data_IF_955079222994
#
_entry.id   IF_955079222994
#
_cell.length_a   1.000
_cell.length_b   1.000
_cell.length_c   1.000
_cell.angle_alpha   90.00
_cell.angle_beta   90.00
_cell.angle_gamma   90.00
#
_symmetry.space_group_name_H-M   'P 1'
#
loop_
_entity.id
_entity.type
_entity.pdbx_description
1 polymer ?
#
# COMPACT_ATOMS: atom_id res chain seq x y z
N UNK A 1 3.51 -1.76 11.38
CA UNK A 1 2.36 -2.19 11.70
C UNK A 1 2.52 -3.55 12.29
N UNK A 2 2.75 -4.40 11.49
CA UNK A 2 2.78 -5.81 12.10
C UNK A 2 3.09 -6.48 13.23
N UNK A 3 3.97 -5.78 13.38
CA UNK A 3 4.73 -5.30 15.06
C UNK A 3 4.33 -4.72 16.01
N UNK A 4 3.15 -4.09 15.75
CA UNK A 4 2.54 -3.08 16.79
C UNK A 4 2.85 -2.25 17.64
N UNK A 5 3.94 -1.72 16.75
CA UNK A 5 4.94 -0.41 16.92
C UNK A 5 3.92 0.80 17.24
N UNK A 6 4.11 1.82 18.54
CA UNK A 6 3.24 2.59 19.31
C UNK A 6 3.32 3.69 18.58
N UNK A 7 4.29 4.16 17.92
CA UNK A 7 4.28 5.57 16.98
C UNK A 7 3.75 4.97 15.99
N UNK A 8 3.77 4.07 15.30
CA UNK A 8 3.09 3.93 13.93
C UNK A 8 1.71 3.68 14.15
N UNK A 9 0.94 2.71 15.22
CA UNK A 9 -0.33 2.74 15.38
C UNK A 9 -0.88 3.96 15.67
N UNK A 10 -0.23 5.13 16.46
CA UNK A 10 -0.27 6.60 17.03
C UNK A 10 -0.67 7.31 15.23
N UNK A 11 0.20 6.91 14.19
CA UNK A 11 -0.37 7.52 13.36
C UNK A 11 -1.13 7.35 12.04
N UNK A 12 -1.83 6.13 12.67
CA UNK A 12 -3.19 5.37 12.42
C UNK A 12 -4.20 5.46 12.97
N UNK A 13 -4.14 6.76 13.85
CA UNK A 13 -5.23 7.25 14.67
C UNK A 13 -6.27 8.11 13.36
N UNK A 14 -7.35 8.09 13.68
CA UNK A 14 -8.53 9.09 13.22
C UNK A 14 -9.11 9.98 14.04
N UNK A 15 -9.37 10.64 13.61
CA UNK A 15 -10.51 11.93 14.02
C UNK A 15 -11.77 10.92 14.09
N UNK A 16 -12.87 11.39 15.09
CA UNK A 16 -13.96 10.34 15.48
C UNK A 16 -15.13 10.97 14.40
N UNK A 17 -14.57 11.97 13.59
CA UNK A 17 -15.72 12.37 12.86
C UNK A 17 -15.16 12.46 11.03
N UNK A 18 -13.65 11.72 11.09
CA UNK A 18 -13.05 11.60 9.53
C UNK A 18 -13.76 10.18 8.86
N UNK A 19 -14.10 10.31 7.86
CA UNK A 19 -14.53 9.49 6.81
C UNK A 19 -14.01 10.24 5.08
N UNK A 20 -13.57 9.22 4.55
CA UNK A 20 -12.84 7.81 4.50
C UNK A 20 -11.43 7.73 5.20
N UNK A 21 -11.77 7.01 6.06
CA UNK A 21 -10.42 6.71 7.01
C UNK A 21 -9.12 6.09 5.79
N UNK A 22 -8.61 6.80 5.63
CA UNK A 22 -7.44 5.95 4.51
C UNK A 22 -6.28 6.40 4.93
N UNK A 23 -5.10 5.09 5.27
CA UNK A 23 -4.55 4.62 5.46
C UNK A 23 -3.50 4.40 4.42
N UNK A 24 -2.13 5.00 4.06
CA UNK A 24 -1.59 5.32 2.72
C UNK A 24 -0.17 4.03 3.70
N UNK A 25 -0.10 2.53 3.18
CA UNK A 25 1.09 1.61 3.30
C UNK A 25 2.24 2.17 2.46
N UNK A 26 3.47 2.09 2.89
CA UNK A 26 4.65 1.67 2.44
C UNK A 26 5.38 0.87 2.62
N UNK A 27 5.76 -0.38 1.91
CA UNK A 27 6.22 -1.53 2.05
C UNK A 27 6.87 -1.72 0.68
N UNK A 28 8.24 -2.50 0.87
CA UNK A 28 8.80 -3.33 -0.24
C UNK A 28 9.15 -5.10 -0.36
N UNK A 29 8.36 -5.56 0.83
CA UNK A 29 8.03 -6.58 0.89
C UNK A 29 6.57 -7.62 0.78
N UNK A 30 6.51 -8.64 0.31
CA UNK A 30 4.98 -8.65 0.00
C UNK A 30 4.15 -9.59 1.18
N UNK A 31 4.75 -10.24 1.91
CA UNK A 31 4.46 -10.76 3.06
C UNK A 31 4.70 -9.99 4.19
N UNK A 32 5.11 -9.08 4.53
CA UNK A 32 4.53 -8.03 5.56
C UNK A 32 3.10 -7.18 4.94
N UNK A 33 3.22 -6.64 3.63
CA UNK A 33 2.19 -6.33 2.86
C UNK A 33 0.75 -6.95 3.29
N UNK A 34 0.95 -8.19 3.55
CA UNK A 34 -0.36 -9.10 3.50
C UNK A 34 -0.33 -8.95 4.40
N UNK A 35 0.42 -9.62 5.91
CA UNK A 35 0.05 -9.00 6.97
C UNK A 35 -0.76 -7.69 7.23
N UNK A 36 -0.08 -6.49 7.13
CA UNK A 36 -0.42 -5.08 7.45
C UNK A 36 -1.56 -4.94 6.61
N UNK A 37 -1.93 -5.31 5.22
CA UNK A 37 -3.18 -5.10 4.92
C UNK A 37 -4.70 -6.12 4.89
N UNK A 38 -4.29 -7.35 5.68
CA UNK A 38 -5.00 -8.13 6.38
C UNK A 38 -5.44 -8.02 8.05
N UNK A 39 -4.73 -7.25 8.39
CA UNK A 39 -4.58 -6.39 9.88
C UNK A 39 -5.41 -5.08 9.74
N UNK A 40 -5.71 -4.32 8.77
CA UNK A 40 -6.46 -3.66 8.73
C UNK A 40 -7.55 -3.76 8.26
N UNK A 41 -7.86 -4.64 7.40
CA UNK A 41 -9.25 -5.44 7.02
C UNK A 41 -10.15 -5.74 8.17
N UNK A 42 -9.26 -6.77 8.85
CA UNK A 42 -10.04 -7.47 9.62
C UNK A 42 -10.12 -6.96 11.44
N UNK A 43 -9.69 -5.83 11.32
CA UNK A 43 -8.95 -5.18 12.69
C UNK A 43 -10.75 -3.88 12.32
N UNK A 44 -10.46 -3.50 11.55
CA UNK A 44 -11.53 -2.35 10.70
C UNK A 44 -10.36 -0.86 11.23
N UNK A 45 -9.39 -1.10 11.05
CA UNK A 45 -8.56 -0.02 11.33
C UNK A 45 -8.69 1.15 9.92
N UNK A 46 -9.18 1.60 9.04
CA UNK A 46 -9.41 2.10 7.78
C UNK A 46 -10.23 1.29 7.03
N UNK A 47 -10.92 2.28 6.12
CA UNK A 47 -12.11 1.80 5.31
C UNK A 47 -11.16 2.07 3.98
N UNK A 48 -9.91 2.32 3.71
CA UNK A 48 -9.28 2.35 2.30
C UNK A 48 -8.30 2.15 2.72
N UNK A 49 -7.30 1.43 1.52
CA UNK A 49 -5.77 1.26 1.76
C UNK A 49 -5.47 1.54 0.75
N UNK A 50 -4.54 3.18 0.55
CA UNK A 50 -3.85 3.12 -0.48
C UNK A 50 -2.22 2.64 -0.21
N UNK A 51 -1.40 2.27 -1.35
CA UNK A 51 0.23 1.77 -1.55
C UNK A 51 1.15 3.22 -2.04
N UNK A 52 1.93 3.96 -1.13
CA UNK A 52 2.68 4.60 -1.89
C UNK A 52 3.99 3.67 -2.50
N UNK A 53 3.99 4.64 -3.71
CA UNK A 53 5.16 3.79 -5.15
C UNK A 53 5.51 5.13 -5.62
N UNK A 54 5.24 6.29 -5.06
CA UNK A 54 5.59 7.31 -5.47
C UNK A 54 6.63 8.75 -4.69
N UNK A 55 6.92 8.28 -3.44
CA UNK A 55 7.77 8.65 -2.37
C UNK A 55 9.24 8.94 -3.09
N UNK A 56 9.78 10.11 -3.98
CA UNK A 56 11.26 10.08 -4.11
C UNK A 56 12.88 9.73 -3.30
N UNK A 57 12.08 10.52 -2.00
CA UNK A 57 13.06 10.50 -1.28
C UNK A 57 14.02 9.60 -0.67
N UNK A 58 15.18 10.07 -0.63
CA UNK A 58 16.55 8.80 -0.61
C UNK A 58 16.33 7.47 0.59
N UNK A 59 16.27 7.96 1.60
CA UNK A 59 15.93 7.33 2.79
C UNK A 59 14.72 6.01 2.22
N UNK A 60 13.66 6.18 1.37
CA UNK A 60 13.03 5.33 0.98
C UNK A 60 13.39 4.51 -0.40
N UNK A 61 14.03 5.21 -1.20
CA UNK A 61 14.13 4.74 -2.44
C UNK A 61 15.62 4.20 -2.54
N UNK A 62 16.26 4.36 -1.72
CA UNK A 62 17.63 3.58 -1.71
C UNK A 62 17.43 1.68 -0.63
N UNK A 63 16.35 1.73 -0.07
CA UNK A 63 15.68 0.41 -0.25
C UNK A 63 14.53 -0.29 -1.21
N UNK A 64 14.83 0.63 -2.50
CA UNK A 64 13.96 -0.01 -3.31
C UNK A 64 12.30 0.34 -3.43
N UNK A 65 12.44 0.91 -2.87
CA UNK A 65 10.92 1.29 -2.34
C UNK A 65 10.48 2.72 -2.96
N UNK A 66 9.01 3.35 -2.54
CA UNK A 66 8.31 4.69 -2.88
C UNK A 66 8.34 4.51 -4.92
N UNK A 67 9.04 5.46 -5.22
CA UNK A 67 8.94 5.81 -6.62
C UNK A 67 9.41 4.81 -7.35
N UNK A 68 11.01 4.10 -6.84
CA UNK A 68 11.86 3.01 -7.32
C UNK A 68 11.18 1.75 -7.34
N UNK A 69 10.34 1.27 -6.75
CA UNK A 69 9.40 0.07 -6.55
C UNK A 69 8.97 -0.21 -7.67
N UNK A 70 8.13 0.30 -8.61
CA UNK A 70 7.43 0.00 -9.94
C UNK A 70 8.78 -0.40 -11.29
N UNK A 71 9.74 0.12 -11.02
CA UNK A 71 10.96 -0.12 -12.24
C UNK A 71 10.59 -1.81 -11.48
N UNK A 72 10.89 -2.03 -10.60
CA UNK A 72 10.92 -3.88 -10.34
C UNK A 72 9.52 -4.51 -10.60
N UNK A 73 9.32 -4.14 -12.20
CA UNK A 73 7.92 -4.85 -11.98
C UNK A 73 7.12 -5.84 -11.97
N UNK A 74 8.13 -7.10 -11.34
CA UNK A 74 7.47 -8.60 -10.58
C UNK A 74 7.38 -8.15 -9.77
N UNK A 75 8.18 -7.12 -8.34
CA UNK A 75 8.25 -7.19 -7.19
C UNK A 75 7.10 -6.16 -7.23
N UNK A 76 7.03 -5.40 -7.64
CA UNK A 76 5.77 -4.30 -8.10
C UNK A 76 4.28 -4.82 -7.81
N UNK A 77 3.71 -5.90 -8.86
CA UNK A 77 3.00 -7.06 -8.76
C UNK A 77 2.72 -7.86 -7.92
N UNK A 78 3.71 -8.25 -7.02
CA UNK A 78 4.31 -9.29 -6.21
C UNK A 78 3.32 -8.34 -4.78
N UNK A 79 3.77 -7.15 -4.60
CA UNK A 79 3.84 -6.44 -3.49
C UNK A 79 1.92 -6.00 -3.84
N UNK A 80 1.51 -5.39 -4.59
CA UNK A 80 0.02 -5.03 -4.96
C UNK A 80 -0.67 -5.93 -4.66
N UNK A 81 -0.44 -7.68 -5.24
CA UNK A 81 -1.09 -8.35 -5.33
C UNK A 81 -0.97 -9.33 -3.72
N UNK A 82 -0.42 -8.91 -2.95
CA UNK A 82 -0.25 -9.24 -2.09
C UNK A 82 -0.93 -8.50 -0.64
N UNK A 83 -1.09 -7.41 -1.23
CA UNK A 83 -2.30 -6.26 -0.33
C UNK A 83 -3.83 -6.85 -0.42
N UNK A 84 -4.47 -6.39 -1.85
CA UNK A 84 -5.22 -7.37 -2.16
C UNK A 84 -5.88 -8.50 -1.77
N UNK A 85 -4.78 -9.50 -1.74
CA UNK A 85 -4.70 -11.13 -1.38
C UNK A 85 -5.35 -11.26 0.43
N UNK A 86 -4.56 -10.08 1.08
CA UNK A 86 -4.76 -9.97 2.31
C UNK A 86 -6.28 -9.21 2.87
N UNK A 87 -6.63 -8.27 1.59
CA UNK A 87 -8.22 -7.70 2.28
C UNK A 87 -8.95 -8.82 1.89
N UNK A 88 -8.86 -9.52 1.04
CA UNK A 88 -9.65 -10.84 0.33
C UNK A 88 -9.40 -11.76 1.32
N UNK A 89 -8.64 -12.38 1.85
CA UNK A 89 -8.47 -13.13 3.17
C UNK A 89 -9.17 -12.84 4.40
N UNK A 90 -8.86 -11.57 4.78
CA UNK A 90 -10.10 -10.82 5.68
C UNK A 90 -11.93 -10.96 5.40
N UNK A 91 -12.19 -11.35 4.50
CA UNK A 91 -13.64 -11.06 3.70
C UNK A 91 -13.76 -9.42 3.20
N UNK A 92 -12.87 -8.63 2.95
CA UNK A 92 -13.48 -7.41 2.73
C UNK A 92 -12.98 -6.79 1.43
N UNK A 93 -12.69 -7.74 0.86
CA UNK A 93 -12.16 -7.16 -0.90
C UNK A 93 -13.90 -7.02 -1.82
N UNK A 94 -14.85 -6.98 -0.65
CA UNK A 94 -16.20 -6.62 -2.16
C UNK A 94 -18.00 -6.44 -0.76
N UNK A 95 -18.37 -5.65 -1.59
CA UNK A 95 -19.46 -5.79 -0.50
C UNK A 95 -20.20 -3.89 0.07
N UNK A 96 -20.61 -3.69 1.11
CA UNK A 96 -20.83 -2.12 1.52
C UNK A 96 -19.63 -2.38 2.38
N UNK A 97 -19.21 -3.17 3.19
CA UNK A 97 -18.27 -2.45 3.79
C UNK A 97 -16.22 -2.76 3.01
N UNK A 98 -16.48 -3.33 2.19
CA UNK A 98 -15.16 -3.47 1.28
C UNK A 98 -14.05 -2.10 1.69
N UNK A 99 -12.78 -3.09 1.95
CA UNK A 99 -11.66 -2.19 1.92
C UNK A 99 -10.68 -2.02 1.18
N UNK A 100 -11.14 -0.39 -0.06
CA UNK A 100 -10.58 -0.91 -1.49
C UNK A 100 -8.83 -0.61 -1.25
N UNK A 101 -8.21 -1.41 -1.60
CA UNK A 101 -6.88 -0.92 -2.16
C UNK A 101 -6.56 -0.42 -3.57
N UNK A 102 -5.88 0.98 -3.16
CA UNK A 102 -5.31 1.32 -4.23
C UNK A 102 -3.41 1.84 -4.22
N UNK A 103 -3.16 2.14 -5.52
CA UNK A 103 -1.81 2.17 -5.52
C UNK A 103 -1.41 3.96 -6.11
N UNK A 104 -0.63 4.85 -5.61
CA UNK A 104 -0.20 6.05 -5.91
C UNK A 104 1.46 5.62 -6.18
N UNK A 105 1.67 5.56 -7.61
CA UNK A 105 2.92 6.50 -8.56
C UNK A 105 2.84 7.76 -9.49
N UNK A 106 4.52 7.21 -9.63
CA UNK A 106 4.58 8.83 -10.89
C UNK A 106 4.71 8.18 -11.60
N UNK A 107 4.96 9.18 -13.03
CA UNK A 107 5.34 8.50 -14.38
C UNK A 107 6.16 7.34 -14.72
N UNK A 108 7.94 8.02 -13.32
CA UNK A 108 8.80 7.15 -13.65
C UNK A 108 9.49 7.36 -12.75
N UNK A 109 11.12 6.84 -12.97
CA UNK A 109 12.04 6.86 -11.85
C UNK A 109 12.71 8.58 -12.26
N UNK A 110 12.97 8.66 -13.92
CA UNK A 110 13.56 9.59 -14.31
C UNK A 110 12.87 9.95 -15.84
N UNK A 111 13.45 10.65 -16.57
CA UNK A 111 12.68 11.18 -17.81
C UNK A 111 13.04 10.21 -19.25
N UNK A 112 14.30 9.32 -18.99
CA UNK A 112 14.37 8.20 -19.76
C UNK A 112 13.28 7.38 -19.35
N UNK A 113 13.39 6.88 -17.51
CA UNK A 113 12.83 5.58 -18.08
C UNK A 113 11.18 5.77 -16.76
N UNK A 114 10.04 5.56 -17.75
CA UNK A 114 8.78 5.99 -17.06
C UNK A 114 8.32 4.42 -16.89
N UNK A 115 7.34 4.29 -16.16
CA UNK A 115 6.67 3.16 -15.64
C UNK A 115 5.55 3.06 -14.89
N UNK A 116 4.78 4.49 -15.27
CA UNK A 116 3.09 4.53 -15.42
C UNK A 116 2.45 3.06 -15.65
N UNK A 117 2.63 3.32 -17.14
CA UNK A 117 2.19 2.58 -18.29
C UNK A 117 2.02 0.89 -17.80
N UNK A 118 3.07 0.76 -17.32
CA UNK A 118 3.41 -0.96 -17.11
C UNK A 118 2.34 -1.04 -15.72
N UNK A 119 3.10 0.17 -14.41
CA UNK A 119 2.71 0.13 -12.79
C UNK A 119 0.58 -0.39 -13.12
N UNK A 120 0.23 0.85 -13.91
CA UNK A 120 -1.28 0.86 -14.03
C UNK A 120 -2.00 -0.21 -15.10
N UNK A 121 -1.02 -1.07 -15.62
CA UNK A 121 -1.39 -2.03 -16.01
C UNK A 121 -1.37 -3.53 -15.01
N UNK A 122 -0.78 -3.30 -14.03
CA UNK A 122 -0.55 -4.60 -12.84
C UNK A 122 -1.15 -4.16 -12.38
N UNK A 123 -1.71 -3.09 -11.95
CA UNK A 123 -2.55 -2.61 -10.42
C UNK A 123 -3.81 -2.73 -11.01
#
# INVERSE_FOLDING_TARGET
LVERNEKTLHMMEFAPDESPRSVQLYTTEPEYTYRAARMIAEEGLADHIDMNFGCPVPKVTRRGGGSALPYKRRLFADVVGAAVRGVADAGRDRGPDAVPVTVKFRVGIDDEHHTHLDAGRIA
#
